data_IF_200520983153
#
_entry.id   IF_200520983153
#
_cell.length_a   1.000
_cell.length_b   1.000
_cell.length_c   1.000
_cell.angle_alpha   90.00
_cell.angle_beta   90.00
_cell.angle_gamma   90.00
#
_symmetry.space_group_name_H-M   'P 1'
#
loop_
_entity.id
_entity.type
_entity.pdbx_description
1 polymer ?
#
# COMPACT_ATOMS: atom_id res chain seq x y z
N UNK A 1 22.94 -10.02 1.46
CA UNK A 1 22.61 -8.85 2.26
C UNK A 1 21.73 -7.80 1.75
N UNK A 2 22.74 -7.24 0.54
CA UNK A 2 22.37 -6.42 -0.40
C UNK A 2 20.89 -6.74 -0.64
N UNK A 3 20.99 -7.92 -1.57
CA UNK A 3 19.58 -8.23 -2.61
C UNK A 3 18.75 -8.55 -2.07
N UNK A 4 18.69 -9.01 -0.85
CA UNK A 4 17.53 -8.55 0.19
C UNK A 4 16.78 -7.56 0.20
N UNK A 5 17.90 -6.88 0.58
CA UNK A 5 17.23 -5.39 0.97
C UNK A 5 16.78 -4.38 0.06
N UNK A 6 17.47 -4.55 -1.60
CA UNK A 6 16.58 -4.19 -2.73
C UNK A 6 15.39 -4.69 -2.60
N UNK A 7 15.19 -5.81 -2.42
CA UNK A 7 13.49 -6.75 -2.74
C UNK A 7 12.81 -5.73 -1.86
N UNK A 8 12.79 -5.90 -0.71
CA UNK A 8 12.47 -5.47 0.03
C UNK A 8 11.77 -4.11 -0.39
N UNK A 9 13.01 -3.24 -0.33
CA UNK A 9 13.00 -1.71 -0.48
C UNK A 9 11.91 -1.76 -2.29
N UNK A 10 12.29 -2.60 -3.16
CA UNK A 10 11.42 -2.26 -4.43
C UNK A 10 9.72 -3.29 -4.35
N UNK A 11 9.83 -3.93 -3.23
CA UNK A 11 8.34 -4.56 -2.78
C UNK A 11 7.73 -3.36 -1.98
N UNK A 12 8.32 -2.65 -0.96
CA UNK A 12 7.70 -1.86 -0.62
C UNK A 12 6.94 -0.67 -1.50
N UNK A 13 8.38 -0.20 -2.47
CA UNK A 13 8.02 0.90 -3.11
C UNK A 13 6.86 0.96 -4.38
N UNK A 14 6.85 -0.22 -5.01
CA UNK A 14 6.04 -1.52 -5.82
C UNK A 14 4.47 -1.34 -4.65
N UNK A 15 4.35 -1.67 -3.47
CA UNK A 15 3.00 -1.50 -2.64
C UNK A 15 2.55 -0.12 -2.56
N UNK A 16 3.41 0.74 -2.63
CA UNK A 16 3.05 2.47 -2.31
C UNK A 16 2.64 2.92 -3.23
N UNK A 17 3.14 2.43 -5.07
CA UNK A 17 2.65 2.95 -6.11
C UNK A 17 1.04 2.42 -6.62
N UNK A 18 0.93 0.78 -6.20
CA UNK A 18 -0.06 0.10 -6.18
C UNK A 18 -1.27 0.97 -5.10
N UNK A 19 -0.68 1.29 -3.64
CA UNK A 19 -1.53 1.94 -2.99
C UNK A 19 -2.53 3.07 -3.58
N UNK A 20 -1.35 4.36 -3.99
CA UNK A 20 -1.98 5.34 -4.59
C UNK A 20 -2.16 5.11 -5.90
N UNK A 21 -2.24 4.11 -6.90
CA UNK A 21 -3.09 3.65 -7.96
C UNK A 21 -4.61 3.85 -7.53
N UNK A 22 -4.88 2.68 -7.01
CA UNK A 22 -5.89 2.14 -6.40
C UNK A 22 -6.41 3.49 -5.68
N UNK A 23 -6.24 4.18 -4.85
CA UNK A 23 -6.60 5.16 -4.60
C UNK A 23 -7.27 6.34 -5.60
N UNK A 24 -6.27 6.50 -6.95
CA UNK A 24 -6.88 7.39 -7.68
C UNK A 24 -7.78 6.60 -8.47
N UNK A 25 -7.94 5.10 -8.69
CA UNK A 25 -8.91 4.54 -9.63
C UNK A 25 -10.01 4.87 -8.20
N UNK A 26 -10.40 5.04 -7.34
CA UNK A 26 -11.49 5.65 -6.40
C UNK A 26 -12.28 6.88 -6.66
N UNK A 27 -11.18 7.89 -7.37
CA UNK A 27 -11.18 9.35 -7.10
C UNK A 27 -12.10 9.85 -8.74
N UNK A 28 -10.86 9.10 -9.67
CA UNK A 28 -10.84 9.57 -11.45
C UNK A 28 -11.74 7.96 -11.76
N UNK A 29 -12.77 8.30 -12.38
CA UNK A 29 -13.82 7.47 -13.61
C UNK A 29 -12.92 7.12 -14.59
N UNK A 30 -12.51 5.55 -14.60
CA UNK A 30 -11.59 4.78 -15.34
C UNK A 30 -11.24 5.01 -16.88
N UNK A 31 -12.77 5.57 -17.53
CA UNK A 31 -12.59 5.97 -18.93
C UNK A 31 -12.07 7.53 -19.27
N UNK A 32 -12.12 7.97 -17.90
CA UNK A 32 -11.61 9.51 -17.97
C UNK A 32 -10.14 9.57 -17.98
N UNK A 33 -9.56 8.21 -17.63
CA UNK A 33 -8.52 8.52 -17.38
C UNK A 33 -7.22 8.47 -18.50
N UNK A 34 -8.21 7.32 -19.73
CA UNK A 34 -7.73 6.54 -21.10
C UNK A 34 -7.92 8.17 -22.16
N UNK A 35 -9.35 8.96 -21.37
CA UNK A 35 -9.40 9.90 -22.92
C UNK A 35 -8.42 10.45 -23.70
N UNK A 36 -7.48 10.65 -23.11
CA UNK A 36 -6.77 11.69 -23.73
C UNK A 36 -5.13 11.57 -22.79
N UNK A 37 -4.08 11.06 -23.86
CA UNK A 37 -2.69 11.52 -23.49
C UNK A 37 -2.49 12.21 -22.16
N UNK A 38 -2.86 13.60 -22.11
CA UNK A 38 -2.76 15.01 -20.91
C UNK A 38 -3.86 14.08 -19.72
N UNK A 39 -4.64 13.37 -19.88
CA UNK A 39 -5.58 12.74 -18.67
C UNK A 39 -4.94 11.57 -18.33
N UNK A 40 -4.35 10.54 -19.02
CA UNK A 40 -3.47 9.23 -18.29
C UNK A 40 -2.35 10.41 -17.80
N UNK A 41 -1.24 11.29 -18.46
CA UNK A 41 -0.19 11.77 -17.66
C UNK A 41 -0.94 12.44 -15.58
N UNK A 42 -1.73 13.67 -16.04
CA UNK A 42 -2.46 13.69 -14.68
C UNK A 42 -2.83 12.68 -13.96
N UNK A 43 -3.42 11.82 -14.59
CA UNK A 43 -3.84 10.77 -13.37
C UNK A 43 -2.34 9.55 -12.79
N UNK A 44 -1.41 9.71 -13.63
CA UNK A 44 0.04 9.41 -13.48
C UNK A 44 0.53 9.99 -12.51
N UNK A 45 0.39 11.47 -12.68
CA UNK A 45 0.93 12.70 -11.45
C UNK A 45 0.45 12.07 -9.90
N UNK A 46 -0.84 12.18 -10.30
CA UNK A 46 -1.83 11.80 -9.33
C UNK A 46 -1.33 10.66 -8.46
N UNK A 47 -1.32 9.82 -9.09
CA UNK A 47 -0.76 8.11 -8.44
C UNK A 47 0.49 8.29 -8.15
N UNK A 48 1.59 8.94 -8.76
CA UNK A 48 3.03 9.33 -7.81
C UNK A 48 2.64 10.41 -6.25
N UNK A 49 2.11 11.24 -6.51
CA UNK A 49 1.74 11.90 -5.38
C UNK A 49 1.58 11.13 -4.39
N UNK A 50 0.30 10.47 -4.74
CA UNK A 50 -0.35 9.59 -3.51
C UNK A 50 0.37 8.46 -3.26
N UNK A 51 1.01 7.92 -3.96
CA UNK A 51 2.35 6.59 -3.36
C UNK A 51 3.07 7.47 -2.68
N UNK A 52 3.68 9.01 -3.00
CA UNK A 52 5.06 9.02 -2.15
C UNK A 52 4.39 9.57 -0.72
N UNK A 53 3.30 9.91 -0.47
CA UNK A 53 2.46 10.49 0.96
C UNK A 53 2.18 9.03 1.28
N UNK A 54 2.18 8.32 0.87
CA UNK A 54 1.75 6.23 1.02
C UNK A 54 2.77 5.92 1.58
N UNK A 55 3.77 6.05 1.00
CA UNK A 55 5.04 5.74 1.53
C UNK A 55 6.21 6.59 2.82
N UNK A 56 5.62 7.31 3.00
CA UNK A 56 6.22 8.31 4.41
C UNK A 56 5.47 8.15 5.55
N UNK A 57 4.19 7.79 5.12
CA UNK A 57 3.61 7.52 6.34
C UNK A 57 3.46 5.81 6.76
N UNK A 58 3.65 4.87 5.29
CA UNK A 58 3.77 3.52 5.91
C UNK A 58 5.18 3.25 5.94
N UNK A 59 5.89 3.93 5.61
CA UNK A 59 7.34 3.06 6.07
C UNK A 59 7.61 2.64 7.73
N UNK A 60 7.63 3.59 8.52
CA UNK A 60 7.86 3.10 9.95
C UNK A 60 6.54 2.30 10.08
N UNK A 61 5.19 1.68 10.04
CA UNK A 61 4.58 0.76 10.60
C UNK A 61 5.02 -0.45 9.56
N UNK A 62 5.21 -0.11 8.27
CA UNK A 62 6.10 -1.10 7.26
C UNK A 62 7.39 -1.79 8.05
N UNK A 63 8.11 -1.33 8.59
CA UNK A 63 9.54 -1.84 9.03
C UNK A 63 8.94 -2.78 10.39
N UNK A 64 7.90 -2.26 11.49
CA UNK A 64 6.98 -2.90 12.30
C UNK A 64 6.58 -3.96 11.95
N UNK A 65 5.66 -3.86 10.94
CA UNK A 65 5.19 -5.27 10.71
C UNK A 65 5.62 -6.37 9.77
N UNK A 66 7.23 -6.04 9.04
CA UNK A 66 8.24 -7.10 8.67
C UNK A 66 8.68 -7.53 9.80
N UNK A 67 8.93 -6.66 11.20
CA UNK A 67 9.57 -6.84 11.64
C UNK A 67 8.84 -8.38 12.73
N UNK A 68 7.68 -7.92 12.87
CA UNK A 68 7.02 -8.66 13.18
C UNK A 68 6.49 -10.25 12.75
N UNK A 69 6.19 -10.12 11.68
CA UNK A 69 6.23 -10.94 10.83
C UNK A 69 7.61 -12.44 10.85
N UNK A 70 8.71 -11.56 10.49
CA UNK A 70 10.12 -12.11 10.65
C UNK A 70 10.03 -13.34 12.19
N UNK A 71 9.66 -12.08 12.97
CA UNK A 71 9.72 -12.84 14.39
C UNK A 71 8.98 -14.01 14.85
N UNK A 72 7.48 -13.99 14.02
CA UNK A 72 6.40 -15.16 14.68
C UNK A 72 6.62 -16.02 12.95
N UNK A 73 7.54 -15.91 12.34
CA UNK A 73 7.21 -16.88 10.88
C UNK A 73 6.27 -16.88 10.24
N UNK A 74 5.59 -15.35 10.13
CA UNK A 74 4.40 -14.89 9.56
C UNK A 74 4.77 -14.82 7.95
N UNK A 75 5.02 -15.42 6.79
CA UNK A 75 4.96 -15.39 6.04
C UNK A 75 3.83 -15.57 4.64
N UNK A 76 3.04 -16.15 5.50
CA UNK A 76 1.47 -16.08 4.74
C UNK A 76 1.48 -14.82 3.62
N UNK A 77 0.34 -14.69 2.35
CA UNK A 77 -0.19 -14.07 1.82
C UNK A 77 -0.99 -13.11 2.30
N UNK A 78 -1.89 -13.55 3.33
CA UNK A 78 -3.00 -13.20 4.17
C UNK A 78 -2.50 -12.41 5.15
N UNK A 79 -1.26 -12.63 5.61
CA UNK A 79 -0.69 -11.61 6.89
C UNK A 79 0.02 -10.74 5.96
N UNK A 80 0.53 -10.11 5.53
CA UNK A 80 0.93 -9.15 4.38
C UNK A 80 -0.41 -8.31 4.16
N UNK A 81 -1.50 -8.95 3.54
CA UNK A 81 -2.47 -8.10 2.98
C UNK A 81 -2.87 -7.50 4.39
N UNK A 82 -3.55 -8.51 5.89
CA UNK A 82 -3.95 -7.43 7.31
C UNK A 82 -3.18 -6.61 7.49
N UNK A 83 -1.79 -6.79 7.37
CA UNK A 83 -0.60 -5.36 7.57
C UNK A 83 -0.91 -4.39 6.93
N UNK A 84 -0.83 -4.40 5.50
CA UNK A 84 -1.49 -3.37 4.34
C UNK A 84 -2.79 -2.73 5.12
N UNK A 85 -4.51 -3.84 5.26
CA UNK A 85 -5.15 -3.11 5.47
C UNK A 85 -5.42 -2.49 6.98
N UNK A 86 -3.92 -2.53 7.76
CA UNK A 86 -4.01 -2.13 9.32
C UNK A 86 -3.41 -0.70 9.03
N UNK A 87 -2.18 -0.60 8.56
CA UNK A 87 -1.54 0.33 8.25
C UNK A 87 -2.55 1.63 7.20
N UNK A 88 -3.36 1.27 6.08
CA UNK A 88 -4.28 2.04 5.30
C UNK A 88 -5.47 2.80 6.43
N UNK A 89 -6.15 2.01 7.08
CA UNK A 89 -6.81 2.07 8.34
C UNK A 89 -6.64 3.37 9.13
N UNK A 90 -5.00 2.68 9.84
CA UNK A 90 -4.24 3.96 10.67
C UNK A 90 -3.80 5.42 9.73
N UNK A 91 -3.96 5.14 8.97
CA UNK A 91 -3.90 6.36 8.07
C UNK A 91 -5.34 7.18 7.42
N UNK A 92 -6.16 6.59 7.55
CA UNK A 92 -7.70 6.88 7.53
C UNK A 92 -7.79 7.36 8.55
N UNK A 93 -7.56 7.14 9.74
CA UNK A 93 -7.99 7.33 11.07
C UNK A 93 -7.05 8.56 11.69
N UNK A 94 -6.01 8.80 11.24
CA UNK A 94 -5.15 9.94 11.15
C UNK A 94 -6.08 11.78 10.53
N UNK A 95 -6.35 10.82 8.68
CA UNK A 95 -7.42 11.79 8.12
C UNK A 95 -8.38 12.39 9.07
N UNK A 96 -9.60 11.57 9.45
CA UNK A 96 -10.40 12.15 9.77
C UNK A 96 -10.20 12.52 11.38
N UNK A 97 -9.13 12.60 12.07
CA UNK A 97 -8.75 13.19 13.20
C UNK A 97 -8.06 14.86 13.11
N UNK A 98 -8.17 14.70 11.57
CA UNK A 98 -7.39 15.97 11.08
C UNK A 98 -8.83 16.99 11.05
N UNK A 99 -9.62 16.34 10.52
CA UNK A 99 -10.87 17.33 10.05
C UNK A 99 -11.80 17.89 10.87
N UNK A 100 -11.42 19.08 10.68
CA UNK A 100 -12.27 20.18 11.61
C UNK A 100 -13.76 20.25 11.16
N UNK A 101 -14.21 19.45 11.07
CA UNK A 101 -16.12 19.78 11.31
C UNK A 101 -16.64 19.72 9.95
N UNK A 102 -16.14 20.05 9.12
CA UNK A 102 -16.31 21.00 7.74
C UNK A 102 -16.71 19.80 6.76
N UNK A 103 -15.91 19.01 6.36
CA UNK A 103 -15.73 17.90 5.20
C UNK A 103 -15.47 16.52 5.61
N UNK A 104 -16.90 16.14 6.15
CA UNK A 104 -17.41 14.52 5.70
C UNK A 104 -16.82 13.95 5.20
N UNK A 105 -15.28 13.52 5.17
CA UNK A 105 -15.09 11.62 4.69
C UNK A 105 -15.31 10.84 5.96
N UNK A 106 -16.45 10.93 6.53
CA UNK A 106 -17.17 10.11 7.34
C UNK A 106 -18.52 9.51 6.30
N UNK A 107 -17.63 9.39 4.93
CA UNK A 107 -18.48 8.48 3.95
C UNK A 107 -17.84 6.83 3.81
N UNK A 108 -18.85 6.45 3.94
CA UNK A 108 -18.68 4.68 3.07
C UNK A 108 -17.68 4.19 2.56
N UNK A 109 -17.93 4.90 1.47
CA UNK A 109 -16.53 5.06 0.07
C UNK A 109 -15.71 5.31 0.45
N UNK A 110 -14.60 6.45 1.50
CA UNK A 110 -13.44 6.78 1.92
C UNK A 110 -12.86 5.50 2.48
N UNK A 111 -13.68 4.86 3.46
CA UNK A 111 -13.31 3.79 4.17
C UNK A 111 -13.15 2.65 3.41
N UNK A 112 -13.79 2.00 2.25
CA UNK A 112 -13.38 1.34 1.35
C UNK A 112 -12.24 1.26 0.42
N UNK A 113 -11.95 2.89 0.08
CA UNK A 113 -10.94 2.72 -0.72
C UNK A 113 -9.76 2.44 -0.15
N UNK A 114 -9.88 2.79 1.01
CA UNK A 114 -8.76 2.64 2.53
C UNK A 114 -8.09 1.45 2.81
N UNK A 115 -9.08 0.41 2.42
CA UNK A 115 -9.23 -0.78 2.43
C UNK A 115 -8.83 -1.78 1.31
N UNK A 116 -9.58 -1.69 0.65
CA UNK A 116 -9.23 -1.67 -1.09
C UNK A 116 -7.71 -1.57 -1.27
N UNK A 117 -7.19 -0.06 -1.19
CA UNK A 117 -5.40 0.06 -1.37
C UNK A 117 -4.47 -0.38 -0.40
N UNK A 118 -4.88 -0.47 0.92
CA UNK A 118 -4.32 -1.65 1.99
C UNK A 118 -4.09 -3.31 1.86
N UNK A 119 -5.48 -3.29 1.22
CA UNK A 119 -5.32 -5.10 0.84
C UNK A 119 -4.42 -5.03 -0.61
N UNK A 120 -4.69 -4.27 -1.28
CA UNK A 120 -3.59 -4.40 -2.98
C UNK A 120 -2.53 -4.41 -3.04
N UNK A 121 -1.87 -3.07 -1.71
CA UNK A 121 -0.34 -2.90 -1.83
C UNK A 121 0.06 -4.17 -0.90
N UNK A 122 -0.49 -4.65 0.70
CA UNK A 122 -0.29 -5.57 1.35
C UNK A 122 0.19 -7.09 0.50
N UNK A 123 -0.30 -7.16 -0.52
CA UNK A 123 -0.42 -8.05 -1.67
C UNK A 123 0.49 -8.03 -2.62
N UNK A 124 0.25 -6.90 -3.03
CA UNK A 124 1.84 -6.62 -3.77
C UNK A 124 3.31 -6.64 -3.58
N UNK A 125 3.62 -6.20 -1.99
CA UNK A 125 4.44 -6.58 -1.09
C UNK A 125 4.95 -7.76 -1.13
N UNK A 126 3.79 -9.06 -0.41
CA UNK A 126 3.93 -10.29 -0.64
C UNK A 126 4.35 -11.00 -1.99
N UNK A 127 3.59 -10.45 -3.14
CA UNK A 127 4.22 -10.49 -4.25
C UNK A 127 6.01 -10.96 -4.64
N UNK A 128 6.43 -9.16 -4.22
CA UNK A 128 7.64 -8.77 -4.59
C UNK A 128 8.85 -9.28 -4.01
N UNK A 129 8.77 -9.49 -2.50
CA UNK A 129 9.43 -9.66 -1.34
C UNK A 129 9.07 -11.16 -0.64
N UNK A 130 7.93 -11.02 -0.11
CA UNK A 130 7.16 -12.11 0.95
C UNK A 130 7.50 -13.95 0.10
N UNK A 131 7.41 -13.92 -1.24
CA UNK A 131 7.14 -15.01 -1.71
C UNK A 131 8.53 -15.51 -1.83
N UNK A 132 9.66 -14.95 -1.99
CA UNK A 132 11.30 -15.56 -1.76
C UNK A 132 12.05 -16.06 -0.13
N UNK A 133 11.36 -15.39 0.46
CA UNK A 133 11.89 -15.58 2.00
C UNK A 133 12.03 -17.53 2.18
N UNK A 134 11.04 -18.28 1.70
CA UNK A 134 11.27 -19.07 1.87
C UNK A 134 11.69 -20.56 1.59
N UNK A 135 13.09 -20.17 0.48
CA UNK A 135 13.85 -21.23 0.05
C UNK A 135 15.25 -21.42 0.27
N UNK A 136 15.47 -21.22 1.46
CA UNK A 136 16.47 -21.58 2.55
C UNK A 136 16.17 -22.67 3.77
N UNK A 137 15.37 -22.62 3.91
CA UNK A 137 15.03 -23.98 5.24
C UNK A 137 14.54 -25.14 4.93
N UNK A 138 15.58 -25.66 4.18
CA UNK A 138 15.84 -27.39 3.43
C UNK A 138 16.86 -27.47 2.52
N UNK A 139 18.00 -27.30 3.55
CA UNK A 139 19.06 -28.72 3.51
C UNK A 139 19.21 -29.52 4.77
N UNK A 140 18.32 -30.70 4.10
CA UNK A 140 18.88 -32.30 5.37
C UNK A 140 20.22 -32.30 5.40
#
# INVERSE_FOLDING_TARGET
MLRSALRILVGFAAACLVAGATQVLFVVDPAGIFASRESAAAAGLLTAMAATQAATFALPFAVIAVGVSEIFGLRGWLTFTVWGVLIALSAFATVVAGEGGDVSLRNSYALWAFIASGAVAGLTYWLIAGRAAGYRAVSV
#
